data_IF_654877313234
#
_entry.id   IF_654877313234
#
_cell.length_a   1.000
_cell.length_b   1.000
_cell.length_c   1.000
_cell.angle_alpha   90.00
_cell.angle_beta   90.00
_cell.angle_gamma   90.00
#
_symmetry.space_group_name_H-M   'P 1'
#
loop_
_entity.id
_entity.type
_entity.pdbx_description
1 polymer ?
#
# COMPACT_ATOMS: atom_id res chain seq x y z
N UNK A 1 -19.42 64.71 -25.16
CA UNK A 1 -18.84 64.94 -26.27
C UNK A 1 -18.20 63.63 -26.57
N UNK A 2 -18.73 62.56 -27.54
CA UNK A 2 -18.85 62.57 -28.77
C UNK A 2 -17.62 62.07 -29.26
N UNK A 3 -17.45 61.10 -30.23
CA UNK A 3 -18.55 60.59 -31.29
C UNK A 3 -18.42 59.03 -31.49
N UNK A 4 -19.24 58.45 -31.57
CA UNK A 4 -19.54 56.90 -32.51
C UNK A 4 -18.78 57.75 -33.90
N UNK A 5 -18.13 56.33 -34.92
CA UNK A 5 -18.35 55.89 -36.24
C UNK A 5 -18.54 54.96 -37.05
N UNK A 6 -19.45 54.63 -37.72
CA UNK A 6 -20.23 53.49 -38.18
C UNK A 6 -19.48 53.20 -39.62
N UNK A 7 -19.81 51.68 -39.41
CA UNK A 7 -20.53 50.42 -40.52
C UNK A 7 -19.93 50.84 -42.17
N UNK A 8 -20.36 50.13 -43.00
CA UNK A 8 -20.49 48.56 -43.22
C UNK A 8 -19.27 47.62 -44.30
N UNK A 9 -19.18 46.54 -44.64
CA UNK A 9 -19.66 45.78 -45.46
C UNK A 9 -19.70 44.22 -45.03
N UNK A 10 -20.52 43.87 -46.05
CA UNK A 10 -21.09 42.41 -46.06
C UNK A 10 -20.41 41.53 -47.40
N UNK A 11 -20.19 40.57 -46.80
CA UNK A 11 -19.66 39.36 -47.90
C UNK A 11 -20.12 37.73 -47.43
N UNK A 12 -21.03 37.45 -47.80
CA UNK A 12 -21.80 36.18 -47.50
C UNK A 12 -21.10 35.00 -49.12
N UNK A 13 -20.51 34.13 -48.86
CA UNK A 13 -20.78 32.75 -49.71
C UNK A 13 -20.47 31.67 -48.55
N UNK A 14 -21.64 30.77 -48.68
CA UNK A 14 -21.50 29.24 -49.20
C UNK A 14 -21.05 28.43 -48.54
N UNK A 15 -21.70 27.79 -47.77
CA UNK A 15 -21.33 26.30 -47.50
C UNK A 15 -20.59 25.54 -48.04
N UNK A 16 -19.63 24.40 -47.22
CA UNK A 16 -19.81 23.11 -47.47
C UNK A 16 -20.08 22.16 -46.15
N UNK A 17 -21.07 21.83 -46.28
CA UNK A 17 -21.58 20.64 -45.22
C UNK A 17 -20.80 19.38 -45.42
N UNK A 18 -19.72 18.88 -44.60
CA UNK A 18 -18.87 18.06 -44.65
C UNK A 18 -19.17 17.26 -43.23
N UNK A 19 -20.19 16.87 -42.76
CA UNK A 19 -20.21 16.16 -41.26
C UNK A 19 -19.47 15.04 -41.77
N UNK A 20 -17.89 14.97 -42.17
CA UNK A 20 -17.40 13.71 -41.28
C UNK A 20 -17.68 12.93 -39.87
N UNK A 21 -18.64 12.21 -40.05
CA UNK A 21 -19.07 11.15 -39.02
C UNK A 21 -17.73 10.68 -38.98
N UNK A 22 -16.48 10.95 -38.49
CA UNK A 22 -15.90 9.98 -38.25
C UNK A 22 -16.28 8.89 -36.92
N UNK A 23 -16.49 7.83 -37.73
CA UNK A 23 -16.81 6.50 -37.05
C UNK A 23 -15.85 6.28 -35.68
N UNK A 24 -16.20 6.44 -34.66
CA UNK A 24 -15.33 5.64 -33.77
C UNK A 24 -14.50 4.38 -34.70
N UNK A 25 -13.47 4.33 -34.57
CA UNK A 25 -12.95 3.08 -35.04
C UNK A 25 -13.01 2.28 -33.20
N UNK A 26 -13.68 1.21 -33.50
CA UNK A 26 -13.77 0.28 -32.29
C UNK A 26 -12.18 0.28 -31.68
N UNK A 27 -11.53 0.74 -31.11
CA UNK A 27 -10.74 1.05 -30.47
C UNK A 27 -10.56 -0.48 -30.02
N UNK A 28 -9.35 -1.82 -30.86
CA UNK A 28 -9.69 -2.91 -30.70
C UNK A 28 -9.15 -2.52 -28.69
N UNK A 29 -10.02 -4.09 -28.29
CA UNK A 29 -10.16 -4.20 -26.91
C UNK A 29 -8.55 -4.79 -26.42
N UNK A 30 -8.02 -3.78 -26.29
CA UNK A 30 -7.01 -4.15 -25.34
C UNK A 30 -7.32 -4.20 -24.23
N UNK A 31 -7.96 -5.46 -23.75
CA UNK A 31 -8.07 -6.00 -22.43
C UNK A 31 -6.00 -5.90 -22.15
N UNK A 32 -5.94 -4.33 -21.54
CA UNK A 32 -5.56 -4.70 -20.21
C UNK A 32 -5.94 -5.60 -19.35
N UNK A 33 -5.11 -6.73 -19.33
CA UNK A 33 -5.43 -7.72 -18.55
C UNK A 33 -4.81 -6.81 -17.24
N UNK A 34 -5.88 -6.15 -16.39
CA UNK A 34 -5.43 -5.34 -14.84
C UNK A 34 -4.89 -6.20 -14.26
N UNK A 35 -3.62 -6.87 -14.22
CA UNK A 35 -3.04 -7.81 -13.83
C UNK A 35 -3.33 -7.78 -12.10
N UNK A 36 -4.09 -8.41 -11.52
CA UNK A 36 -5.25 -8.29 -10.57
C UNK A 36 -3.63 -7.98 -9.16
N UNK A 37 -3.60 -6.95 -8.73
CA UNK A 37 -2.96 -6.68 -8.08
C UNK A 37 -2.64 -7.64 -6.81
N UNK A 38 -1.58 -8.59 -6.75
CA UNK A 38 -1.28 -9.41 -5.21
C UNK A 38 -0.89 -8.50 -4.22
N UNK A 39 -2.11 -8.46 -3.52
CA UNK A 39 -2.05 -8.13 -2.55
C UNK A 39 -1.95 -8.87 -0.87
N UNK A 40 -1.76 -9.73 -0.09
CA UNK A 40 -1.47 -10.20 1.55
C UNK A 40 -3.23 -9.45 1.47
N UNK A 41 -3.95 -10.19 2.21
CA UNK A 41 -5.23 -9.92 2.74
C UNK A 41 -5.08 -9.71 4.53
N UNK A 42 -3.93 -10.43 4.70
CA UNK A 42 -3.63 -9.89 6.48
C UNK A 42 -2.10 -9.55 6.37
N UNK A 43 -1.28 -8.73 7.25
CA UNK A 43 -0.29 -8.69 7.54
C UNK A 43 0.14 -8.90 9.35
N UNK A 44 0.24 -9.65 9.80
CA UNK A 44 0.85 -9.90 11.00
C UNK A 44 2.25 -8.99 11.47
N UNK A 45 2.18 -8.09 12.42
CA UNK A 45 3.03 -6.98 12.75
C UNK A 45 3.26 -7.85 14.21
N UNK A 46 4.31 -8.04 14.83
CA UNK A 46 5.32 -8.59 16.06
C UNK A 46 6.50 -8.82 16.30
N UNK A 47 7.12 -9.25 17.15
CA UNK A 47 8.47 -10.13 17.70
C UNK A 47 8.78 -10.82 17.01
N UNK A 48 10.16 -10.51 16.85
CA UNK A 48 11.26 -11.96 16.16
C UNK A 48 12.07 -12.37 17.64
N UNK A 49 11.64 -13.12 18.04
CA UNK A 49 12.82 -13.11 19.11
C UNK A 49 13.91 -13.94 19.03
N UNK A 50 14.22 -14.20 17.96
CA UNK A 50 15.56 -14.12 17.16
C UNK A 50 16.45 -13.27 17.68
N UNK A 51 15.83 -12.38 16.75
CA UNK A 51 16.93 -11.08 16.69
C UNK A 51 16.44 -10.33 17.74
N UNK A 52 17.42 -10.26 19.05
CA UNK A 52 17.09 -9.51 20.44
C UNK A 52 18.42 -9.00 20.33
N UNK A 53 18.12 -7.45 20.83
CA UNK A 53 19.36 -7.15 21.31
C UNK A 53 19.91 -7.65 22.84
N UNK A 54 21.24 -7.96 22.71
CA UNK A 54 21.88 -9.03 23.27
C UNK A 54 21.73 -7.92 25.24
N UNK A 55 21.86 -6.66 25.57
CA UNK A 55 21.80 -5.81 26.41
C UNK A 55 20.83 -6.15 27.31
N UNK A 56 19.37 -6.42 26.47
CA UNK A 56 17.64 -6.18 27.27
C UNK A 56 17.26 -7.40 26.86
N UNK A 57 17.52 -8.28 26.23
CA UNK A 57 16.77 -9.36 25.99
C UNK A 57 15.59 -9.66 24.71
N UNK A 58 15.37 -8.30 24.55
CA UNK A 58 14.08 -7.68 23.78
C UNK A 58 14.01 -7.76 22.09
N UNK A 59 13.48 -8.50 21.45
CA UNK A 59 13.55 -8.80 20.05
C UNK A 59 13.40 -7.55 18.92
N UNK A 60 13.27 -7.90 18.05
CA UNK A 60 13.40 -7.17 16.94
C UNK A 60 11.75 -7.27 16.43
N UNK A 61 11.16 -5.71 16.14
CA UNK A 61 9.60 -5.75 15.31
C UNK A 61 10.13 -6.24 14.23
N UNK A 62 9.55 -7.50 13.46
CA UNK A 62 9.23 -7.66 11.90
C UNK A 62 7.73 -8.06 12.00
N UNK A 63 7.68 -7.78 10.48
CA UNK A 63 6.21 -8.32 9.76
C UNK A 63 5.98 -9.59 9.06
N UNK A 64 5.03 -10.12 9.05
CA UNK A 64 5.12 -11.56 7.92
C UNK A 64 3.04 -11.49 7.35
N UNK A 65 2.96 -12.39 6.07
CA UNK A 65 1.65 -12.40 5.47
C UNK A 65 1.51 -13.47 6.86
N UNK A 66 -0.09 -13.44 6.85
CA UNK A 66 -0.68 -14.39 7.82
C UNK A 66 -0.90 -15.36 7.01
N UNK A 67 -0.66 -16.49 7.78
CA UNK A 67 -0.88 -18.09 7.56
C UNK A 67 0.81 -18.40 6.12
N UNK A 68 1.50 -17.47 6.14
CA UNK A 68 3.20 -18.07 5.95
C UNK A 68 4.09 -18.27 7.32
N UNK A 69 4.89 -18.97 7.01
CA UNK A 69 5.90 -18.99 8.31
C UNK A 69 7.04 -18.36 8.32
N UNK A 70 6.61 -17.24 9.18
CA UNK A 70 7.78 -16.01 9.15
C UNK A 70 9.08 -16.62 9.76
N UNK A 71 9.38 -17.79 9.99
CA UNK A 71 10.62 -18.30 9.78
C UNK A 71 11.89 -18.19 8.34
N UNK A 72 10.84 -17.96 7.75
CA UNK A 72 11.34 -18.54 6.06
C UNK A 72 10.68 -16.98 5.26
N UNK A 73 9.49 -16.61 5.76
CA UNK A 73 8.87 -15.07 4.99
C UNK A 73 8.14 -14.00 5.83
N UNK A 74 9.39 -13.42 6.43
CA UNK A 74 9.31 -12.47 6.89
C UNK A 74 9.76 -10.84 7.03
N UNK A 75 9.85 -9.85 7.18
CA UNK A 75 10.93 -8.55 7.22
C UNK A 75 11.29 -7.73 8.56
N UNK A 76 12.30 -8.05 8.87
CA UNK A 76 12.70 -7.48 10.07
C UNK A 76 12.89 -5.67 9.95
N UNK A 77 11.76 -4.82 10.93
CA UNK A 77 11.88 -3.66 11.04
C UNK A 77 13.23 -2.86 11.36
N UNK A 78 13.99 -3.85 11.60
CA UNK A 78 15.53 -2.39 12.60
C UNK A 78 15.32 -1.81 13.72
N UNK A 79 14.00 -1.84 13.99
CA UNK A 79 13.56 -1.42 15.52
C UNK A 79 13.27 -2.41 16.78
N UNK A 80 14.12 -2.55 17.70
CA UNK A 80 13.64 -3.04 18.87
C UNK A 80 12.57 -3.22 19.53
N UNK A 81 11.77 -3.83 20.29
CA UNK A 81 10.50 -4.20 20.92
C UNK A 81 10.59 -2.61 21.83
N UNK A 82 11.60 -2.16 22.24
CA UNK A 82 12.25 -1.46 23.63
C UNK A 82 12.44 0.40 23.23
N UNK A 83 12.86 0.04 22.11
CA UNK A 83 13.55 1.39 21.71
C UNK A 83 12.29 2.22 21.41
N UNK A 84 11.49 1.44 20.40
CA UNK A 84 10.43 2.41 19.86
C UNK A 84 9.00 1.33 19.02
N UNK A 85 7.41 2.02 18.99
CA UNK A 85 6.75 1.52 18.35
C UNK A 85 7.41 1.08 16.51
N UNK A 86 6.95 -0.11 16.43
CA UNK A 86 6.66 -0.05 14.66
C UNK A 86 6.33 0.86 13.90
N UNK A 87 5.78 1.74 13.91
CA UNK A 87 5.15 2.78 13.38
C UNK A 87 5.87 3.49 12.79
N UNK A 88 5.93 3.87 11.03
CA UNK A 88 6.51 4.82 10.11
C UNK A 88 7.42 4.25 9.54
N UNK A 89 7.57 3.26 10.10
CA UNK A 89 8.63 2.58 9.06
C UNK A 89 8.06 1.48 8.15
N UNK A 90 8.73 1.82 6.81
CA UNK A 90 8.64 0.86 5.44
C UNK A 90 9.71 -0.42 5.55
N UNK A 91 8.45 -1.45 5.06
CA UNK A 91 8.91 -2.64 5.07
C UNK A 91 8.42 -3.45 3.84
N UNK A 92 8.90 -4.05 3.28
CA UNK A 92 8.50 -4.96 2.23
C UNK A 92 8.39 -6.58 2.11
N UNK A 93 7.18 -7.10 2.02
CA UNK A 93 6.90 -8.59 1.91
C UNK A 93 7.32 -9.60 1.15
N UNK A 94 7.80 -10.90 1.37
CA UNK A 94 8.24 -11.86 0.56
C UNK A 94 6.73 -12.03 -0.99
N UNK A 95 7.44 -11.90 -2.07
CA UNK A 95 6.71 -11.86 -3.18
C UNK A 95 5.55 -11.03 -3.57
N UNK A 96 5.49 -10.04 -2.71
CA UNK A 96 4.43 -8.40 -3.02
C UNK A 96 5.68 -7.43 -3.45
N UNK A 97 5.03 -6.79 -4.41
CA UNK A 97 6.30 -5.66 -5.00
C UNK A 97 5.65 -4.55 -3.90
N UNK A 98 4.73 -4.01 -3.73
CA UNK A 98 4.83 -2.76 -2.88
C UNK A 98 5.32 -2.87 -1.24
N UNK A 99 5.47 -1.79 -0.63
CA UNK A 99 6.06 -0.96 0.43
C UNK A 99 5.03 -1.18 1.95
N UNK A 100 4.76 -1.17 2.71
CA UNK A 100 3.70 -1.20 3.42
C UNK A 100 4.36 -0.66 5.02
N UNK A 101 3.75 0.39 5.55
CA UNK A 101 3.81 0.80 7.03
C UNK A 101 2.96 0.97 7.63
N UNK A 102 3.26 0.84 8.84
CA UNK A 102 2.05 0.78 9.99
C UNK A 102 2.40 2.21 10.49
N UNK A 103 1.04 2.19 10.75
CA UNK A 103 0.95 3.90 11.52
C UNK A 103 -0.07 4.02 12.23
N UNK A 104 -0.61 5.36 12.71
CA UNK A 104 -1.29 5.56 14.22
C UNK A 104 -0.80 4.92 15.34
N UNK A 105 -0.03 4.75 15.77
CA UNK A 105 0.78 3.90 17.21
C UNK A 105 0.66 5.47 18.23
N UNK A 106 -0.15 4.88 19.16
CA UNK A 106 -1.08 5.82 19.91
C UNK A 106 -2.58 5.79 20.21
N UNK A 107 -3.09 5.34 19.11
CA UNK A 107 -4.24 5.59 18.51
C UNK A 107 -4.94 4.51 17.55
N UNK A 108 -5.95 4.84 16.49
CA UNK A 108 -6.18 3.91 15.89
C UNK A 108 -5.26 3.72 14.69
N UNK A 109 -5.07 2.35 15.01
CA UNK A 109 -3.49 1.68 13.67
C UNK A 109 -4.08 1.54 12.24
N UNK A 110 -3.50 1.78 11.69
CA UNK A 110 -3.76 2.03 10.17
C UNK A 110 -2.48 0.96 9.38
N UNK A 111 -2.86 0.80 8.19
CA UNK A 111 -1.63 -0.01 7.76
C UNK A 111 -1.57 0.70 6.29
N UNK A 112 -0.57 1.10 5.59
CA UNK A 112 -0.46 1.93 4.61
C UNK A 112 0.21 0.98 3.36
N UNK A 113 0.02 1.52 2.31
CA UNK A 113 1.10 1.40 0.71
C UNK A 113 1.71 2.60 0.55
N UNK A 114 2.70 1.92 -0.11
CA UNK A 114 3.90 2.58 -0.60
C UNK A 114 3.98 4.18 0.41
N UNK A 115 3.50 4.20 1.48
CA UNK A 115 3.43 5.10 2.77
C UNK A 115 2.11 6.30 2.22
N UNK A 116 1.33 6.15 1.08
CA UNK A 116 0.50 7.05 0.02
C UNK A 116 -1.06 6.78 0.42
N UNK A 117 -1.18 4.96 0.63
CA UNK A 117 -3.00 4.43 0.17
C UNK A 117 -3.07 3.60 2.12
N UNK A 118 -4.05 4.12 2.52
CA UNK A 118 -4.53 4.02 3.69
C UNK A 118 -5.68 2.24 2.98
N UNK A 119 -4.56 1.22 3.09
CA UNK A 119 -4.95 0.16 2.79
C UNK A 119 -6.23 -0.71 4.19
N UNK A 120 -5.98 -0.55 5.11
CA UNK A 120 -7.10 -0.75 6.19
C UNK A 120 -6.43 -0.47 7.77
N UNK A 121 -6.93 -1.28 8.35
CA UNK A 121 -6.70 -0.96 10.19
C UNK A 121 -5.95 -2.27 10.61
N UNK A 122 -5.18 -2.19 11.61
CA UNK A 122 -4.75 -3.39 12.73
C UNK A 122 -5.19 -3.21 13.72
N UNK A 123 -5.54 -4.73 14.23
CA UNK A 123 -6.76 -5.47 15.53
C UNK A 123 -5.50 -6.05 16.48
N UNK A 124 -5.12 -5.64 18.06
CA UNK A 124 -4.48 -6.37 18.90
C UNK A 124 -5.03 -7.99 18.72
N UNK A 125 -3.68 -8.79 17.93
CA UNK A 125 -4.48 -10.24 17.43
C UNK A 125 -2.80 -10.91 18.26
N UNK A 126 -2.65 -11.36 19.50
CA UNK A 126 -1.46 -12.16 19.94
C UNK A 126 -1.34 -13.31 19.22
N UNK A 127 -0.27 -13.59 19.31
CA UNK A 127 -0.20 -14.94 18.65
C UNK A 127 1.32 -15.66 18.48
N UNK A 128 1.84 -16.82 18.81
CA UNK A 128 3.11 -17.39 18.79
C UNK A 128 3.20 -18.18 17.81
N UNK A 129 4.41 -18.04 16.76
CA UNK A 129 4.91 -18.80 15.90
C UNK A 129 6.60 -19.89 16.16
N UNK A 130 6.21 -20.77 16.47
CA UNK A 130 8.03 -21.80 17.22
C UNK A 130 8.91 -21.29 15.52
N UNK A 131 9.90 -21.01 15.65
CA UNK A 131 10.82 -21.80 14.76
C UNK A 131 11.48 -22.98 14.86
N UNK A 132 11.40 -24.43 14.38
CA UNK A 132 12.20 -25.23 15.09
C UNK A 132 13.73 -25.28 14.69
N UNK A 133 14.12 -26.03 15.84
CA UNK A 133 15.87 -25.88 15.68
C UNK A 133 16.52 -25.02 16.88
N UNK A 134 15.76 -23.77 17.18
CA UNK A 134 16.35 -22.62 17.89
C UNK A 134 15.64 -22.00 18.97
N UNK A 135 14.06 -22.87 19.37
CA UNK A 135 13.38 -22.38 20.58
C UNK A 135 13.00 -20.68 20.57
N UNK A 136 13.49 -19.89 20.24
CA UNK A 136 12.84 -18.86 19.56
C UNK A 136 12.08 -18.66 18.50
N UNK A 137 11.15 -17.85 18.68
CA UNK A 137 10.06 -17.49 17.86
C UNK A 137 9.85 -16.34 16.88
N UNK A 138 8.37 -16.44 16.98
CA UNK A 138 7.76 -15.03 15.78
C UNK A 138 6.95 -14.88 17.02
N UNK A 139 6.63 -13.78 17.98
CA UNK A 139 5.50 -13.12 18.75
C UNK A 139 4.61 -12.33 18.00
N UNK A 140 3.21 -12.77 17.59
CA UNK A 140 2.25 -11.79 17.34
C UNK A 140 2.03 -10.83 17.98
N UNK A 141 1.68 -9.42 17.59
CA UNK A 141 1.00 -8.56 18.74
C UNK A 141 0.08 -7.59 17.77
N UNK A 142 0.10 -7.44 16.41
CA UNK A 142 -1.18 -6.90 15.79
C UNK A 142 -1.24 -7.65 14.52
N UNK A 143 -2.38 -7.27 14.09
CA UNK A 143 -2.49 -8.49 12.77
C UNK A 143 -3.68 -7.36 11.89
N UNK A 144 -2.88 -6.76 10.61
CA UNK A 144 -3.59 -5.68 9.82
C UNK A 144 -4.18 -6.17 8.68
N UNK A 145 -5.76 -5.71 8.70
CA UNK A 145 -6.55 -6.57 7.66
C UNK A 145 -6.72 -5.78 6.33
N UNK A 146 -6.89 -5.71 5.38
CA UNK A 146 -6.26 -5.36 4.51
C UNK A 146 -7.79 -5.07 3.28
N UNK A 147 -8.48 -4.26 3.50
CA UNK A 147 -9.70 -3.82 2.93
C UNK A 147 -9.38 -4.00 1.46
N UNK A 148 -10.01 -4.63 0.45
CA UNK A 148 -10.28 -4.69 -0.78
C UNK A 148 -11.10 -4.66 -1.12
#
# INVERSE_FOLDING_TARGET
MRPMFSVPAITAVLAFLSLTTAAPLAEDGNDIVQKRANWPNNINIGINEKHYNADTGKGMWSAWVNGQNPCNHHSDLQVFEEDASPCNIRFSLDGFDDQWTMQGCGGDLSIWRNGQYNMGSCAWAPGHVGCVGLGAGYSGRWQCHINQ
#
